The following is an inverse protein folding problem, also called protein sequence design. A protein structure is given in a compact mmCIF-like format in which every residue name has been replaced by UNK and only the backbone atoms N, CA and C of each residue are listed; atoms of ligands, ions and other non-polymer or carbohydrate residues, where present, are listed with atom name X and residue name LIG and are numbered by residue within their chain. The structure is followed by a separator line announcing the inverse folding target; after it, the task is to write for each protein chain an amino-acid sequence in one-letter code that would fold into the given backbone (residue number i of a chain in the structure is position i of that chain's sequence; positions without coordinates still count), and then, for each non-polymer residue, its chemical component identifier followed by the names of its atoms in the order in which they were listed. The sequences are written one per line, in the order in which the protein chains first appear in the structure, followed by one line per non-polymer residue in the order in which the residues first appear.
data_IF_380073322532
#
_entry.id   IF_380073322532
#
_cell.length_a   1.000
_cell.length_b   1.000
_cell.length_c   1.000
_cell.angle_alpha   90.00
_cell.angle_beta   90.00
_cell.angle_gamma   90.00
#
_symmetry.space_group_name_H-M   'P 1'
#
loop_
_entity.id
_entity.type
_entity.pdbx_description
1 polymer ?
#
# COMPACT_ATOMS: atom_id res chain seq x y z
N UNK A 1 -17.88 5.67 5.10
CA UNK A 1 -17.10 4.89 5.64
C UNK A 1 -16.42 4.21 5.01
N UNK A 2 -15.17 4.83 5.26
CA UNK A 2 -13.70 4.65 5.11
C UNK A 2 -13.21 3.22 5.79
N UNK A 3 -13.13 2.58 4.56
CA UNK A 3 -12.66 1.37 4.75
C UNK A 3 -11.26 1.30 5.31
N UNK A 4 -10.85 0.65 6.20
CA UNK A 4 -9.51 0.77 7.29
C UNK A 4 -8.77 -0.53 7.01
N UNK A 5 -8.15 -0.81 5.81
CA UNK A 5 -8.03 -2.64 5.87
C UNK A 5 -6.47 -2.53 6.17
N UNK A 6 -5.70 -1.57 5.59
CA UNK A 6 -4.29 -1.91 5.78
C UNK A 6 -3.62 -0.95 5.68
N UNK A 7 -2.94 0.08 6.88
CA UNK A 7 -2.22 1.34 7.19
C UNK A 7 -1.10 1.56 7.39
N UNK A 8 0.30 0.83 6.90
CA UNK A 8 1.66 0.75 7.92
C UNK A 8 2.53 1.76 7.32
N UNK A 9 3.62 2.10 8.05
CA UNK A 9 4.88 2.43 7.90
C UNK A 9 6.14 1.68 7.16
N UNK A 10 7.09 1.61 6.49
CA UNK A 10 8.38 1.19 6.10
C UNK A 10 9.17 1.85 5.49
N UNK A 11 10.74 2.15 6.46
CA UNK A 11 11.22 2.70 6.06
C UNK A 11 12.15 1.91 5.47
N UNK A 12 13.00 2.66 4.15
CA UNK A 12 13.51 1.66 2.86
C UNK A 12 13.75 2.48 2.04
N UNK A 13 14.72 2.82 1.06
CA UNK A 13 15.07 3.78 0.06
C UNK A 13 13.75 3.59 -0.93
N UNK A 14 13.69 4.81 -1.47
CA UNK A 14 12.58 5.37 -2.21
C UNK A 14 12.94 4.91 -3.82
N UNK A 15 11.87 3.96 -4.67
CA UNK A 15 12.43 3.87 -5.85
C UNK A 15 12.32 4.99 -7.29
N UNK A 16 12.25 6.07 -6.42
CA UNK A 16 11.95 7.14 -7.34
C UNK A 16 12.96 8.16 -7.11
N UNK A 17 13.62 8.75 -6.14
CA UNK A 17 14.39 9.58 -5.65
C UNK A 17 15.67 8.71 -4.60
N UNK A 18 15.57 7.35 -4.21
CA UNK A 18 17.14 6.50 -3.81
C UNK A 18 17.25 7.06 -2.65
N UNK A 19 16.58 7.98 -1.68
CA UNK A 19 16.30 8.60 -0.51
C UNK A 19 15.63 8.02 0.42
N UNK A 20 16.70 7.26 1.26
CA UNK A 20 16.18 6.55 2.72
C UNK A 20 14.98 7.25 3.37
N UNK A 21 13.65 6.55 3.59
CA UNK A 21 12.78 7.77 3.41
C UNK A 21 11.53 6.57 4.14
N UNK A 22 10.44 7.06 4.79
CA UNK A 22 9.55 5.98 5.07
C UNK A 22 8.52 6.00 3.93
N UNK A 23 8.28 5.31 3.15
CA UNK A 23 7.33 4.67 2.47
C UNK A 23 5.75 4.12 3.50
N UNK A 24 5.16 5.05 2.78
CA UNK A 24 3.42 5.09 3.62
C UNK A 24 2.67 4.40 2.92
N UNK A 25 2.45 2.93 3.55
CA UNK A 25 1.47 1.63 2.62
C UNK A 25 0.43 2.01 2.80
N UNK A 26 -0.50 2.19 1.82
CA UNK A 26 -2.15 2.29 2.71
C UNK A 26 -2.86 1.33 1.30
N UNK A 27 -3.41 -0.03 2.37
CA UNK A 27 -3.99 -0.65 1.18
C UNK A 27 -5.79 -0.72 2.05
N UNK A 28 -6.56 -0.94 0.66
CA UNK A 28 -7.84 -0.82 0.63
C UNK A 28 -8.77 -1.85 -0.37
N UNK A 29 -10.07 -1.78 -0.22
CA UNK A 29 -10.76 -3.00 -1.35
C UNK A 29 -10.29 -2.54 -2.57
N UNK A 30 -10.63 -0.83 -3.18
CA UNK A 30 -10.56 -0.37 -4.21
C UNK A 30 -9.23 -0.20 -4.95
N UNK A 31 -8.07 -0.15 -3.72
CA UNK A 31 -6.91 0.19 -4.49
C UNK A 31 -5.97 0.28 -3.06
N UNK A 32 -4.36 -0.14 -3.62
CA UNK A 32 -3.21 -0.01 -2.34
C UNK A 32 -2.73 1.26 -3.00
N UNK A 33 -1.74 1.77 -2.52
CA UNK A 33 -0.86 2.99 -2.44
C UNK A 33 0.44 2.66 -1.30
N UNK A 34 1.18 3.40 -2.32
CA UNK A 34 2.89 3.20 -1.25
C UNK A 34 2.80 5.39 -1.84
N UNK A 35 3.61 5.84 -0.60
CA UNK A 35 3.91 6.77 -0.89
C UNK A 35 5.17 7.17 0.04
N UNK A 36 5.93 7.84 -0.95
CA UNK A 36 7.54 8.30 -0.18
C UNK A 36 7.41 9.47 0.49
N UNK A 37 7.58 9.58 1.85
CA UNK A 37 7.40 10.97 2.49
C UNK A 37 8.45 11.91 2.52
N UNK A 38 9.87 11.61 1.44
CA UNK A 38 10.44 12.91 1.18
C UNK A 38 10.17 12.83 0.57
N UNK A 39 9.65 12.65 -1.22
CA UNK A 39 10.06 12.60 -2.55
C UNK A 39 8.35 13.10 -3.03
N UNK A 40 7.32 12.82 -2.20
CA UNK A 40 5.57 12.50 -2.69
C UNK A 40 5.49 11.52 -3.53
N UNK A 41 6.47 11.07 -3.97
CA UNK A 41 5.79 9.91 -5.33
C UNK A 41 5.32 8.71 -4.63
N UNK A 42 3.75 8.67 -5.69
CA UNK A 42 2.76 7.80 -5.07
C UNK A 42 3.20 6.55 -5.92
N UNK A 43 2.71 5.50 -5.96
CA UNK A 43 2.29 4.23 -7.16
C UNK A 43 1.13 4.20 -6.24
N UNK A 44 0.62 3.51 -7.03
CA UNK A 44 -1.14 3.34 -7.19
C UNK A 44 -0.84 1.70 -7.78
N UNK A 45 -1.66 0.60 -6.99
CA UNK A 45 -2.10 -0.62 -7.37
C UNK A 45 -3.30 -0.53 -7.20
N UNK A 46 -4.13 -1.73 -8.29
CA UNK A 46 -5.58 -1.37 -8.51
C UNK A 46 -5.85 -3.01 -8.16
N UNK A 47 -6.72 -3.69 -7.33
CA UNK A 47 -7.42 -5.24 -7.35
C UNK A 47 -7.04 -6.15 -8.61
N UNK A 48 -6.71 -6.81 -8.24
CA UNK A 48 -7.35 -7.82 -9.80
C UNK A 48 -7.82 -9.12 -8.74
N UNK A 49 -7.23 -10.01 -8.12
CA UNK A 49 -8.57 -10.98 -7.22
C UNK A 49 -7.72 -11.19 -5.95
N UNK A 50 -9.11 -11.80 -5.60
CA UNK A 50 -9.07 -11.59 -3.91
C UNK A 50 -9.77 -13.76 -3.75
N UNK A 51 -8.71 -13.97 -2.96
CA UNK A 51 -8.95 -15.57 -2.75
C UNK A 51 -8.66 -15.75 -1.03
N UNK A 52 -9.72 -16.62 -0.76
CA UNK A 52 -9.22 -17.50 0.82
C UNK A 52 -8.88 -19.40 0.42
N UNK A 53 -7.26 -18.93 0.50
CA UNK A 53 -7.18 -20.65 0.21
C UNK A 53 -5.34 -20.54 -0.04
N UNK A 54 -4.71 -21.30 -0.34
CA UNK A 54 -3.55 -22.43 -0.11
C UNK A 54 -2.73 -21.81 -1.43
N UNK A 55 -1.53 -20.86 -0.99
CA UNK A 55 -0.84 -20.10 -1.72
C UNK A 55 0.09 -20.80 -2.83
N UNK A 56 -0.04 -20.43 -4.12
CA UNK A 56 1.31 -20.31 -5.06
C UNK A 56 2.07 -19.48 -4.42
N UNK A 57 3.40 -19.50 -4.47
CA UNK A 57 4.38 -18.35 -4.43
C UNK A 57 3.97 -17.51 -5.20
N UNK A 58 4.50 -16.06 -4.27
CA UNK A 58 4.66 -14.50 -5.02
C UNK A 58 6.13 -15.20 -5.74
N UNK A 59 5.77 -15.22 -7.05
CA UNK A 59 6.91 -14.68 -8.04
C UNK A 59 7.25 -13.68 -7.47
N UNK A 60 8.62 -13.70 -7.67
CA UNK A 60 9.66 -12.15 -7.77
C UNK A 60 9.11 -11.71 -9.36
N UNK A 61 8.67 -11.00 -10.29
CA UNK A 61 8.33 -10.39 -11.27
C UNK A 61 8.62 -8.77 -10.99
N UNK A 62 10.24 -8.18 -10.94
CA UNK A 62 10.46 -7.31 -10.73
C UNK A 62 12.42 -7.20 -10.86
N UNK A 63 12.44 -5.78 -11.34
CA UNK A 63 14.00 -5.61 -11.32
C UNK A 63 13.88 -4.73 -9.65
N UNK A 64 13.55 -4.77 -8.84
CA UNK A 64 13.50 -4.40 -7.25
C UNK A 64 13.10 -5.28 -6.14
N UNK A 65 13.84 -5.33 -4.93
CA UNK A 65 13.81 -5.83 -4.05
C UNK A 65 12.00 -6.30 -3.70
N UNK A 66 11.50 -7.14 -3.19
CA UNK A 66 10.59 -7.18 -2.69
C UNK A 66 10.77 -6.57 -1.21
N UNK A 67 9.46 -6.09 -0.75
CA UNK A 67 8.87 -5.48 0.67
C UNK A 67 8.72 -6.80 0.94
N UNK A 68 8.87 -7.60 2.21
CA UNK A 68 8.17 -8.50 2.72
C UNK A 68 7.71 -7.91 4.20
N UNK A 69 7.15 -7.58 4.27
CA UNK A 69 6.44 -7.13 5.88
C UNK A 69 5.29 -7.38 6.83
N UNK A 70 5.68 -7.26 7.90
CA UNK A 70 4.37 -7.68 8.89
C UNK A 70 3.56 -6.46 9.29
N UNK A 71 2.63 -6.41 9.43
CA UNK A 71 1.39 -5.71 10.38
C UNK A 71 0.35 -5.95 11.20
N UNK A 72 -0.44 -5.16 11.61
CA UNK A 72 -1.34 -5.57 12.73
C UNK A 72 -2.58 -4.92 11.96
N UNK A 73 -3.80 -5.53 11.39
CA UNK A 73 -4.77 -4.85 10.55
C UNK A 73 -5.83 -5.66 10.61
N UNK A 74 -7.29 -5.39 10.73
CA UNK A 74 -8.19 -5.96 10.36
C UNK A 74 -8.65 -6.82 8.95
N UNK A 75 -9.04 -7.45 9.45
CA UNK A 75 -9.11 -8.83 8.47
C UNK A 75 -11.06 -8.41 7.70
N UNK A 76 -11.00 -7.80 6.51
CA UNK A 76 -12.31 -7.56 5.71
C UNK A 76 -13.34 -9.55 5.90
N UNK A 77 -12.47 -10.70 5.72
CA UNK A 77 -12.91 -12.08 5.32
C UNK A 77 -13.39 -12.95 6.86
N UNK A 78 -12.56 -12.71 7.63
CA UNK A 78 -12.56 -13.05 9.43
C UNK A 78 -12.72 -12.04 10.22
N UNK A 79 -13.13 -11.15 10.06
CA UNK A 79 -13.58 -9.83 11.26
C UNK A 79 -12.27 -10.16 11.77
N UNK A 80 -11.52 -10.67 12.09
CA UNK A 80 -10.36 -10.63 13.14
C UNK A 80 -9.40 -9.51 13.16
N UNK A 81 -9.08 -8.33 13.90
CA UNK A 81 -7.83 -7.75 13.95
C UNK A 81 -6.46 -8.51 14.33
N UNK A 82 -5.62 -8.99 13.31
CA UNK A 82 -4.58 -9.45 13.44
C UNK A 82 -3.30 -9.22 12.57
N UNK A 83 -2.02 -10.09 12.75
CA UNK A 83 -0.81 -9.86 11.76
C UNK A 83 -1.46 -10.36 10.44
N UNK A 84 -1.04 -9.41 9.47
CA UNK A 84 -0.98 -9.51 7.87
C UNK A 84 0.17 -9.54 7.08
N UNK A 85 0.54 -10.24 6.92
CA UNK A 85 1.94 -10.39 5.52
C UNK A 85 1.87 -9.08 4.25
N UNK A 86 2.30 -8.29 4.72
CA UNK A 86 2.30 -7.28 2.64
C UNK A 86 3.74 -8.02 2.48
N UNK A 87 3.12 -7.96 0.92
CA UNK A 87 4.43 -8.11 0.19
C UNK A 87 4.53 -6.93 -1.09
N UNK A 88 5.08 -6.23 -1.11
CA UNK A 88 5.40 -4.64 -1.90
C UNK A 88 6.42 -5.31 -2.86
N UNK A 89 5.96 -5.36 -4.27
CA UNK A 89 7.14 -5.48 -5.36
C UNK A 89 7.33 -4.55 -5.96
N UNK A 90 7.81 -4.06 -7.15
CA UNK A 90 7.76 -3.23 -8.25
C UNK A 90 6.73 -3.06 -9.33
N UNK A 91 5.86 -4.49 -9.53
CA UNK A 91 4.78 -4.55 -10.50
C UNK A 91 3.37 -5.07 -9.84
N UNK A 92 3.22 -5.04 -8.05
CA UNK A 92 2.12 -5.82 -7.46
C UNK A 92 2.69 -5.92 -5.96
N UNK A 93 1.30 -5.61 -5.10
CA UNK A 93 1.06 -5.93 -3.99
C UNK A 93 0.13 -6.44 -3.58
N UNK A 94 0.71 -7.76 -2.52
CA UNK A 94 -0.36 -8.83 -2.20
C UNK A 94 -0.51 -8.05 -0.46
N UNK A 95 -1.54 -8.52 0.37
CA UNK A 95 -1.55 -8.36 1.26
C UNK A 95 -2.39 -9.94 2.11
N UNK A 96 -1.60 -10.61 2.92
CA UNK A 96 -2.35 -11.90 3.62
C UNK A 96 -2.89 -11.69 4.80
N UNK A 97 -4.36 -12.06 5.47
CA UNK A 97 -4.09 -12.43 6.78
C UNK A 97 -3.48 -13.75 6.93
N UNK A 98 -2.79 -13.33 8.20
CA UNK A 98 -2.21 -14.88 8.59
C UNK A 98 -3.29 -15.52 9.39
N UNK A 99 -4.71 -15.17 10.10
CA UNK A 99 -5.53 -16.18 10.92
C UNK A 99 -6.08 -16.82 9.35
N UNK A 100 -6.88 -16.40 8.79
CA UNK A 100 -7.65 -17.05 7.52
C UNK A 100 -7.03 -17.39 6.31
N UNK A 101 -6.18 -16.97 6.01
CA UNK A 101 -5.21 -17.19 4.64
C UNK A 101 -5.89 -16.30 3.86
N UNK A 102 -6.60 -15.25 3.87
CA UNK A 102 -7.40 -13.81 3.28
C UNK A 102 -6.49 -13.50 2.44
N UNK A 103 -6.62 -13.21 1.02
CA UNK A 103 -5.05 -12.79 0.64
C UNK A 103 -5.65 -11.91 -0.69
N UNK A 104 -5.33 -10.61 -0.70
CA UNK A 104 -6.02 -9.67 -1.69
C UNK A 104 -4.33 -9.37 -2.64
N UNK A 105 -4.33 -9.32 -3.77
CA UNK A 105 -3.63 -9.32 -4.91
C UNK A 105 -3.95 -7.69 -5.51
N UNK A 106 -3.03 -7.15 -5.64
CA UNK A 106 -3.16 -5.77 -6.37
C UNK A 106 -2.26 -5.85 -7.59
N UNK A 107 -2.46 -5.31 -8.78
CA UNK A 107 -1.02 -5.22 -9.79
C UNK A 107 -0.90 -3.53 -9.73
N UNK A 108 0.25 -2.98 -10.00
CA UNK A 108 0.63 -1.58 -10.29
C UNK A 108 -0.02 -0.87 -11.60
N UNK A 109 -0.16 -0.05 -11.26
CA UNK A 109 -1.40 0.73 -12.16
C UNK A 109 -0.42 1.82 -12.94
N UNK A 110 0.23 3.09 -11.92
CA UNK A 110 0.70 4.41 -12.33
C UNK A 110 1.52 4.71 -11.16
N UNK A 111 2.25 5.70 -11.52
CA UNK A 111 2.97 5.91 -10.40
C UNK A 111 2.94 7.72 -10.87
N UNK A 112 3.00 8.76 -9.97
CA UNK A 112 3.23 10.30 -9.77
C UNK A 112 3.44 10.61 -8.69
N UNK A 113 3.76 11.50 -8.77
CA UNK A 113 4.40 12.79 -8.15
C UNK A 113 3.42 13.90 -7.16
N UNK A 114 3.01 13.61 -6.06
CA UNK A 114 1.55 14.42 -5.46
C UNK A 114 2.29 15.81 -4.78
N UNK A 115 2.43 16.79 -5.78
CA UNK A 115 3.06 18.68 -5.43
C UNK A 115 2.83 18.62 -4.09
N UNK A 116 1.36 18.53 -3.74
CA UNK A 116 0.81 18.48 -2.12
C UNK A 116 2.07 18.20 -1.20
N UNK A 117 2.75 16.64 -1.37
CA UNK A 117 3.75 16.81 -0.50
C UNK A 117 4.79 17.12 -0.48
N UNK A 118 5.41 18.17 -1.02
CA UNK A 118 6.79 18.58 -1.76
C UNK A 118 6.76 19.95 -1.21
N UNK A 119 5.63 20.92 -1.20
CA UNK A 119 5.22 22.28 -0.51
C UNK A 119 4.78 21.84 0.31
N UNK A 120 5.59 22.20 1.69
CA UNK A 120 4.85 22.67 3.36
C UNK A 120 4.03 23.57 3.52
N UNK A 121 2.80 24.16 2.40
CA UNK A 121 2.09 25.16 2.23
C UNK A 121 0.76 25.48 2.67
N UNK A 122 0.70 25.82 3.83
CA UNK A 122 -1.27 26.03 3.76
C UNK A 122 -2.21 25.35 2.53
N UNK A 123 -3.30 24.39 3.38
CA UNK A 123 -4.44 23.84 3.20
C UNK A 123 -5.67 25.63 3.33
N UNK A 124 -5.80 25.98 2.23
CA UNK A 124 -6.48 26.97 2.32
C UNK A 124 -8.20 26.17 2.51
N UNK A 125 -8.67 26.29 3.39
CA UNK A 125 -9.81 26.00 4.00
C UNK A 125 -10.99 26.56 2.31
N UNK A 126 -12.08 25.34 1.89
CA UNK A 126 -12.97 26.00 0.43
C UNK A 126 -13.59 27.08 1.50
N UNK A 127 -14.11 27.86 0.26
CA UNK A 127 -14.96 29.22 0.72
C UNK A 127 -16.21 28.31 0.64
N UNK A 128 -16.90 28.55 2.02
CA UNK A 128 -18.60 28.37 2.29
C UNK A 128 -19.44 28.97 1.37
N UNK A 129 -20.55 27.81 1.20
CA UNK A 129 -21.85 28.53 0.15
C UNK A 129 -22.24 29.78 0.65
N UNK A 130 -22.39 30.43 -0.16
CA UNK A 130 -23.07 32.17 -0.26
C UNK A 130 -24.96 31.87 -0.28
#
# INVERSE_FOLDING_TARGET
MSERFISTRYRTDCYHCGEDADQIIKAVSAQARVVCSNCGATRVFIPRFETAGVIGTCTPIGRYDLWDIETKAWCKHCGISGPHNLVVGSGHLTTRCQNCGYMHFYRFNLEYIDEQFVDGGEVSAPPGPS
#
